data_IF_011405959241
#
_entry.id   IF_011405959241
#
_cell.length_a   1.000
_cell.length_b   1.000
_cell.length_c   1.000
_cell.angle_alpha   90.00
_cell.angle_beta   90.00
_cell.angle_gamma   90.00
#
_symmetry.space_group_name_H-M   'P 1'
#
loop_
_entity.id
_entity.type
_entity.pdbx_description
1 polymer ?
#
# COMPACT_ATOMS: atom_id res chain seq x y z
N UNK A 1 10.12 -36.58 5.19
CA UNK A 1 10.20 -35.43 4.22
C UNK A 1 8.90 -35.41 3.70
N UNK A 2 7.53 -34.76 4.95
CA UNK A 2 6.39 -34.25 4.46
C UNK A 2 6.31 -33.25 3.81
N UNK A 3 6.02 -32.53 2.18
CA UNK A 3 6.17 -31.50 1.94
C UNK A 3 4.98 -30.67 2.27
N UNK A 4 5.24 -29.18 2.78
CA UNK A 4 4.08 -28.44 3.06
C UNK A 4 2.97 -28.01 2.02
N UNK A 5 2.15 -29.19 1.68
CA UNK A 5 1.02 -29.47 0.65
C UNK A 5 -0.20 -28.06 1.45
N UNK A 6 -0.03 -27.33 2.51
CA UNK A 6 -0.77 -26.75 2.79
C UNK A 6 -1.58 -25.29 2.38
N UNK A 7 -1.55 -25.38 1.65
CA UNK A 7 -2.21 -23.83 0.89
C UNK A 7 -2.25 -23.75 -0.53
N UNK A 8 -2.60 -24.72 -1.31
CA UNK A 8 -2.47 -24.86 -2.61
C UNK A 8 -3.42 -24.15 -3.42
N UNK A 9 -4.93 -23.45 -2.50
CA UNK A 9 -5.55 -22.27 -3.21
C UNK A 9 -5.54 -20.95 -3.49
N UNK A 10 -4.68 -20.56 -2.20
CA UNK A 10 -3.57 -18.99 -2.09
C UNK A 10 -2.66 -19.09 -3.47
N UNK A 11 -1.99 -20.21 -3.11
CA UNK A 11 -0.42 -20.19 -4.29
C UNK A 11 -1.14 -20.46 -5.33
N UNK A 12 -1.92 -21.14 -5.78
CA UNK A 12 -1.87 -21.43 -6.93
C UNK A 12 -3.00 -20.75 -8.14
N UNK A 13 -3.91 -20.14 -7.58
CA UNK A 13 -5.48 -19.76 -7.71
C UNK A 13 -5.72 -20.72 -8.55
N UNK A 14 -5.65 -21.91 -8.17
CA UNK A 14 -6.57 -23.13 -9.06
C UNK A 14 -8.55 -22.79 -8.79
N UNK A 15 -9.30 -23.06 -9.95
CA UNK A 15 -10.73 -23.03 -9.78
C UNK A 15 -11.00 -24.38 -8.53
N UNK A 16 -12.45 -23.90 -8.49
CA UNK A 16 -12.95 -25.14 -7.22
C UNK A 16 -13.14 -26.20 -7.80
N UNK A 17 -13.37 -26.50 -8.75
CA UNK A 17 -13.17 -27.56 -9.72
C UNK A 17 -12.26 -28.78 -10.21
N UNK A 18 -11.14 -28.00 -9.95
CA UNK A 18 -9.74 -28.38 -10.26
C UNK A 18 -9.36 -28.77 -8.41
N UNK A 19 -9.78 -28.43 -7.74
CA UNK A 19 -9.30 -28.35 -6.89
C UNK A 19 -10.77 -29.78 -6.08
N UNK A 20 -11.78 -29.71 -6.26
CA UNK A 20 -12.35 -31.25 -6.30
C UNK A 20 -11.81 -32.24 -6.67
N UNK A 21 -11.54 -32.02 -8.20
CA UNK A 21 -10.81 -33.48 -8.70
C UNK A 21 -9.52 -33.79 -7.82
N UNK A 22 -9.11 -32.54 -7.36
CA UNK A 22 -7.49 -33.23 -6.93
C UNK A 22 -7.65 -33.51 -5.65
N UNK A 23 -8.58 -33.19 -4.76
CA UNK A 23 -8.57 -33.25 -3.46
C UNK A 23 -9.51 -34.24 -3.20
N UNK A 24 -10.32 -35.12 -4.51
CA UNK A 24 -11.63 -35.79 -4.06
C UNK A 24 -12.38 -35.45 -3.01
N UNK A 25 -13.16 -34.17 -3.12
CA UNK A 25 -14.01 -33.78 -2.02
C UNK A 25 -15.70 -32.96 -2.80
N UNK A 26 -16.15 -32.51 -2.69
CA UNK A 26 -17.40 -32.18 -3.01
C UNK A 26 -16.88 -30.61 -3.25
N UNK A 27 -17.51 -29.68 -3.81
CA UNK A 27 -17.45 -28.05 -4.35
C UNK A 27 -17.84 -27.45 -2.64
N UNK A 28 -18.69 -27.68 -2.27
CA UNK A 28 -19.42 -27.18 -0.90
C UNK A 28 -18.56 -27.41 0.49
N UNK A 29 -17.46 -28.88 0.73
CA UNK A 29 -16.69 -29.10 1.60
C UNK A 29 -15.12 -28.31 1.28
N UNK A 30 -15.06 -27.66 0.01
CA UNK A 30 -13.97 -27.38 -0.21
C UNK A 30 -14.23 -25.43 0.14
N UNK A 31 -15.20 -25.16 -0.58
CA UNK A 31 -15.29 -23.88 -0.18
C UNK A 31 -15.30 -23.83 1.41
N UNK A 32 -15.77 -24.69 2.13
CA UNK A 32 -15.97 -24.70 3.64
C UNK A 32 -14.58 -24.45 4.38
N UNK A 33 -14.02 -25.25 3.53
CA UNK A 33 -12.16 -25.37 4.41
C UNK A 33 -11.72 -24.26 3.63
N UNK A 34 -11.71 -23.28 2.68
CA UNK A 34 -10.93 -22.52 2.71
C UNK A 34 -11.37 -21.26 2.86
N UNK A 35 -12.53 -21.06 3.69
CA UNK A 35 -13.37 -20.35 4.43
C UNK A 35 -12.58 -20.42 5.89
N UNK A 36 -12.79 -21.18 6.17
CA UNK A 36 -12.54 -22.09 7.76
C UNK A 36 -10.72 -21.08 8.05
N UNK A 37 -10.21 -21.67 6.90
CA UNK A 37 -8.81 -21.76 6.84
C UNK A 37 -8.16 -20.39 6.98
N UNK A 38 -8.86 -19.63 5.83
CA UNK A 38 -8.83 -18.08 6.10
C UNK A 38 -8.72 -17.29 7.15
N UNK A 39 -9.88 -17.50 8.01
CA UNK A 39 -10.26 -17.35 9.01
C UNK A 39 -9.12 -17.74 10.03
N UNK A 40 -8.81 -19.05 9.74
CA UNK A 40 -7.91 -19.54 11.03
C UNK A 40 -6.67 -18.61 11.11
N UNK A 41 -5.67 -18.72 9.58
CA UNK A 41 -4.89 -18.12 9.62
C UNK A 41 -4.39 -16.51 9.75
N UNK A 42 -5.81 -15.58 9.71
CA UNK A 42 -5.78 -14.13 10.35
C UNK A 42 -5.96 -14.28 12.02
N UNK A 43 -6.85 -15.34 12.33
CA UNK A 43 -6.58 -14.98 14.19
C UNK A 43 -5.70 -15.70 14.98
N UNK A 44 -4.94 -16.46 13.94
CA UNK A 44 -3.58 -17.36 15.02
C UNK A 44 -2.66 -16.18 14.51
N UNK A 45 -2.19 -15.77 13.48
CA UNK A 45 -0.96 -14.92 12.65
C UNK A 45 -1.56 -13.32 13.17
N UNK A 46 -2.25 -12.92 13.00
CA UNK A 46 -2.47 -11.37 13.20
C UNK A 46 -1.63 -10.78 14.06
N UNK A 47 -1.79 -11.17 15.60
CA UNK A 47 -1.09 -10.62 16.65
C UNK A 47 0.40 -10.34 16.75
N UNK A 48 1.02 -11.70 15.60
CA UNK A 48 2.45 -11.33 15.47
C UNK A 48 2.59 -10.41 14.14
N UNK A 49 2.28 -11.06 13.10
CA UNK A 49 2.66 -10.41 11.73
C UNK A 49 2.01 -9.14 10.98
N UNK A 50 0.85 -8.86 11.99
CA UNK A 50 0.62 -7.69 11.25
C UNK A 50 -0.32 -6.32 12.85
N UNK A 51 0.25 -6.63 13.89
CA UNK A 51 -0.09 -6.12 15.07
C UNK A 51 -0.83 -4.67 14.96
N UNK A 52 -1.49 -4.13 15.79
CA UNK A 52 -1.66 -2.91 15.55
C UNK A 52 -0.67 -1.92 15.81
N UNK A 53 -0.07 -0.84 14.64
CA UNK A 53 1.07 -0.34 15.09
C UNK A 53 0.69 0.63 16.24
N UNK A 54 1.94 0.77 16.52
CA UNK A 54 2.40 1.18 17.96
C UNK A 54 3.50 3.34 17.26
N UNK A 55 2.88 4.16 18.45
CA UNK A 55 4.24 4.97 18.06
C UNK A 55 5.86 4.52 17.76
N UNK A 56 6.18 3.67 18.79
CA UNK A 56 7.55 3.03 17.87
C UNK A 56 7.33 2.58 16.78
N UNK A 57 6.60 1.73 16.24
CA UNK A 57 6.41 0.84 14.88
C UNK A 57 6.30 2.07 13.51
N UNK A 58 5.44 3.69 14.19
CA UNK A 58 5.71 4.25 13.27
C UNK A 58 7.22 5.40 13.05
N UNK A 59 7.95 5.29 14.02
CA UNK A 59 9.28 5.54 14.16
C UNK A 59 10.16 4.95 13.81
N UNK A 60 10.36 3.45 13.85
CA UNK A 60 10.95 2.60 12.99
C UNK A 60 10.40 2.87 11.72
N UNK A 61 9.61 2.80 11.86
CA UNK A 61 9.29 3.07 9.66
C UNK A 61 10.08 4.29 9.26
N UNK A 62 9.52 5.24 9.97
CA UNK A 62 9.99 6.36 9.53
C UNK A 62 11.57 6.94 9.61
N UNK A 63 12.42 6.04 10.52
CA UNK A 63 14.01 5.58 10.17
C UNK A 63 14.25 4.90 9.21
N UNK A 64 13.24 4.29 8.78
CA UNK A 64 14.27 3.09 7.81
C UNK A 64 13.75 3.80 6.39
N UNK A 65 12.50 4.50 5.98
CA UNK A 65 12.21 5.37 5.17
C UNK A 65 13.35 6.03 4.61
N UNK A 66 13.96 6.80 5.77
CA UNK A 66 15.05 7.69 5.56
C UNK A 66 16.22 6.98 5.27
N UNK A 67 16.22 5.99 5.78
CA UNK A 67 17.54 5.05 5.32
C UNK A 67 17.67 4.59 3.97
N UNK A 68 16.77 3.83 3.41
CA UNK A 68 16.25 3.58 1.91
C UNK A 68 15.80 4.39 0.89
N UNK A 69 15.09 5.51 0.90
CA UNK A 69 14.37 6.44 0.40
C UNK A 69 14.86 7.71 0.53
N UNK A 70 15.67 8.18 1.82
CA UNK A 70 16.28 9.39 2.28
C UNK A 70 14.78 9.94 2.25
N UNK A 71 13.50 9.46 2.99
CA UNK A 71 12.47 10.59 3.06
C UNK A 71 12.05 10.64 4.38
N UNK A 72 12.67 11.44 5.09
CA UNK A 72 12.28 11.98 6.39
C UNK A 72 10.91 11.88 7.15
N UNK A 73 10.60 12.16 8.06
CA UNK A 73 9.41 11.50 8.98
C UNK A 73 8.22 11.16 8.00
N UNK A 74 8.67 10.22 7.18
CA UNK A 74 7.69 9.33 6.57
C UNK A 74 7.89 7.85 6.91
N UNK A 75 6.61 8.03 7.25
CA UNK A 75 5.70 6.21 8.76
C UNK A 75 5.57 5.51 7.36
N UNK A 76 5.07 5.48 6.70
CA UNK A 76 4.28 4.79 5.48
C UNK A 76 4.39 5.12 3.63
N UNK A 77 4.11 4.13 2.99
CA UNK A 77 3.30 4.19 1.72
C UNK A 77 1.65 3.75 2.15
N UNK A 78 0.75 4.67 1.31
CA UNK A 78 -0.67 4.34 1.27
C UNK A 78 -0.86 4.19 -0.30
N UNK A 79 -1.43 2.99 -0.64
CA UNK A 79 -2.32 2.72 -1.78
C UNK A 79 -3.33 1.81 -1.92
N UNK A 80 -4.02 1.68 -3.02
CA UNK A 80 -5.27 0.87 -3.20
C UNK A 80 -5.06 -0.56 -4.33
N UNK A 81 -5.43 -1.64 -3.93
CA UNK A 81 -5.42 -2.64 -4.94
C UNK A 81 -6.63 -3.20 -5.06
N UNK A 82 -7.34 -2.96 -6.52
CA UNK A 82 -8.57 -3.86 -6.54
C UNK A 82 -8.40 -5.25 -7.01
N UNK A 83 -8.70 -6.28 -6.07
CA UNK A 83 -9.35 -7.52 -6.46
C UNK A 83 -10.16 -8.42 -7.12
N UNK A 84 -9.67 -8.91 -8.14
CA UNK A 84 -10.72 -9.13 -9.17
C UNK A 84 -11.79 -10.43 -8.45
N UNK A 85 -12.97 -10.09 -8.56
CA UNK A 85 -14.15 -10.85 -8.07
C UNK A 85 -15.41 -11.51 -9.13
N UNK A 86 -15.86 -12.48 -8.73
CA UNK A 86 -17.01 -12.41 -9.94
C UNK A 86 -18.46 -11.75 -8.95
N UNK A 87 -19.13 -10.99 -10.08
CA UNK A 87 -20.09 -10.38 -9.99
C UNK A 87 -20.75 -11.02 -8.67
N UNK A 88 -20.76 -10.51 -7.57
CA UNK A 88 -22.10 -10.44 -6.68
C UNK A 88 -23.58 -10.87 -6.89
N UNK A 89 -24.25 -11.69 -6.50
CA UNK A 89 -25.85 -11.21 -6.87
C UNK A 89 -26.49 -10.20 -6.11
N UNK A 90 -26.98 -9.38 -7.23
CA UNK A 90 -28.14 -8.50 -7.13
C UNK A 90 -27.14 -6.84 -6.81
N UNK A 91 -26.04 -7.17 -7.05
CA UNK A 91 -24.87 -6.41 -6.62
C UNK A 91 -25.30 -5.29 -7.27
N UNK A 92 -25.90 -4.72 -9.01
CA UNK A 92 -25.89 -3.42 -9.85
C UNK A 92 -24.31 -3.84 -9.82
N UNK A 93 -24.04 -2.22 -10.09
CA UNK A 93 -22.99 -1.81 -10.64
C UNK A 93 -21.71 -1.51 -9.36
N UNK A 94 -22.01 -1.50 -8.23
CA UNK A 94 -21.06 -1.28 -7.08
C UNK A 94 -19.78 -1.56 -6.77
N UNK A 95 -19.56 -2.93 -7.87
CA UNK A 95 -18.38 -3.33 -7.30
C UNK A 95 -17.10 -3.17 -8.88
N UNK A 96 -18.47 -2.47 -9.87
CA UNK A 96 -17.22 -2.23 -10.98
C UNK A 96 -16.69 -1.08 -11.17
N UNK A 97 -15.07 -1.67 -11.32
CA UNK A 97 -13.95 -0.58 -11.21
C UNK A 97 -14.20 0.31 -12.13
N UNK A 98 -13.49 1.61 -12.23
CA UNK A 98 -13.01 2.38 -13.58
C UNK A 98 -12.71 1.48 -14.83
N UNK A 99 -11.53 0.50 -14.58
CA UNK A 99 -11.13 -0.47 -15.66
C UNK A 99 -12.18 -1.48 -16.16
N UNK A 100 -13.79 -1.59 -15.59
CA UNK A 100 -14.73 -2.43 -16.33
C UNK A 100 -14.95 -3.89 -15.76
N UNK A 101 -14.16 -3.74 -14.52
CA UNK A 101 -14.25 -5.05 -14.18
C UNK A 101 -14.91 -5.25 -12.56
N UNK A 102 -15.79 -6.44 -12.29
CA UNK A 102 -15.95 -6.70 -10.63
C UNK A 102 -14.72 -6.41 -9.68
N UNK A 103 -14.55 -5.76 -8.58
CA UNK A 103 -13.56 -6.14 -7.75
C UNK A 103 -14.13 -5.58 -6.60
N UNK A 104 -13.25 -5.86 -5.17
CA UNK A 104 -13.32 -4.91 -3.76
C UNK A 104 -11.81 -4.44 -3.85
N UNK A 105 -11.91 -3.85 -2.81
CA UNK A 105 -10.71 -2.80 -3.34
C UNK A 105 -10.38 -3.38 -1.52
N UNK A 106 -8.43 -3.33 -1.65
CA UNK A 106 -7.29 -3.65 -0.41
C UNK A 106 -6.97 -2.51 -0.27
N UNK A 107 -7.10 -1.69 0.61
CA UNK A 107 -6.47 -0.33 0.72
C UNK A 107 -5.07 -0.91 2.07
N UNK A 108 -4.24 -0.40 1.90
CA UNK A 108 -3.12 -0.97 2.94
C UNK A 108 -1.74 0.05 2.81
N UNK A 109 -0.92 0.22 4.14
CA UNK A 109 -0.25 1.22 4.20
C UNK A 109 1.05 -0.09 4.68
N UNK A 110 2.24 0.21 3.37
CA UNK A 110 3.83 -0.43 3.60
C UNK A 110 4.64 0.74 4.31
N UNK A 111 5.27 -0.39 5.01
CA UNK A 111 6.46 0.39 5.72
C UNK A 111 7.66 0.21 4.73
N UNK A 112 8.49 0.66 4.63
CA UNK A 112 9.59 1.03 3.45
C UNK A 112 10.39 -0.35 3.10
N UNK A 113 10.43 -1.86 3.68
CA UNK A 113 11.10 -2.84 3.48
C UNK A 113 9.81 -3.93 2.64
N UNK A 114 8.62 -3.31 3.13
CA UNK A 114 7.76 -3.75 1.83
C UNK A 114 6.82 -4.52 2.96
N UNK A 115 6.77 -4.62 3.97
CA UNK A 115 5.50 -5.06 5.03
C UNK A 115 4.38 -4.17 5.27
N UNK A 116 3.52 -5.05 5.31
CA UNK A 116 2.12 -4.42 5.56
C UNK A 116 2.29 -3.82 7.12
N UNK A 117 1.72 -2.48 7.02
CA UNK A 117 1.56 -2.01 8.59
C UNK A 117 -0.31 -2.27 9.45
N UNK A 118 -0.70 -2.15 7.83
CA UNK A 118 -2.18 -2.15 8.18
C UNK A 118 -2.59 -2.38 7.17
N UNK A 119 -3.76 -2.99 6.97
CA UNK A 119 -4.99 -3.18 5.67
C UNK A 119 -6.54 -3.03 6.09
N UNK A 120 -6.61 -2.60 5.19
CA UNK A 120 -8.33 -2.49 5.17
C UNK A 120 -8.65 -3.04 3.63
N UNK A 121 -9.69 -4.31 3.48
CA UNK A 121 -10.44 -5.04 3.05
C UNK A 121 -12.07 -4.67 3.36
N UNK A 122 -12.48 -4.86 1.68
CA UNK A 122 -14.06 -5.34 1.23
C UNK A 122 -14.65 -3.65 0.63
N UNK A 123 -13.60 -2.97 0.40
CA UNK A 123 -14.42 -1.69 0.01
C UNK A 123 -14.88 -1.81 -1.20
N UNK A 124 -16.23 -1.08 -1.84
CA UNK A 124 -16.88 -1.35 -3.32
C UNK A 124 -15.64 -0.92 -4.37
N UNK A 125 -15.33 -1.61 -5.49
CA UNK A 125 -14.61 -1.58 -6.56
C UNK A 125 -15.08 -0.08 -7.38
N UNK A 126 -16.08 -0.22 -7.14
CA UNK A 126 -16.90 1.56 -7.76
C UNK A 126 -15.60 2.99 -6.62
N UNK A 127 -15.54 2.47 -6.29
CA UNK A 127 -15.02 3.88 -5.09
C UNK A 127 -13.12 4.22 -5.06
N UNK A 128 -12.83 5.45 -5.78
CA UNK A 128 -11.77 5.84 -5.21
C UNK A 128 -10.92 5.87 -3.86
N UNK A 129 -9.69 5.65 -4.46
CA UNK A 129 -9.09 5.12 -3.01
C UNK A 129 -8.65 6.46 -2.24
N UNK A 130 -9.17 7.67 -2.36
CA UNK A 130 -9.50 9.21 -1.57
C UNK A 130 -10.90 8.34 -0.83
N UNK A 131 -12.16 7.90 -1.19
CA UNK A 131 -13.29 7.15 -0.56
C UNK A 131 -12.72 6.25 0.24
N UNK A 132 -12.33 5.03 -0.75
CA UNK A 132 -12.13 4.20 0.30
C UNK A 132 -10.92 4.58 1.66
N UNK A 133 -10.08 4.97 1.75
CA UNK A 133 -9.15 5.89 2.47
C UNK A 133 -10.65 6.39 3.47
N UNK A 134 -10.90 6.98 3.41
CA UNK A 134 -12.15 8.10 4.02
C UNK A 134 -12.62 6.69 5.06
N UNK A 135 -13.54 6.10 4.59
CA UNK A 135 -14.61 5.01 4.76
C UNK A 135 -13.69 3.89 5.57
N UNK A 136 -12.44 3.73 5.46
CA UNK A 136 -11.18 2.54 6.10
C UNK A 136 -11.48 2.64 7.40
N UNK A 137 -11.12 2.10 8.41
CA UNK A 137 -10.56 2.31 9.31
C UNK A 137 -9.11 3.23 10.08
N UNK A 138 -8.27 2.42 8.85
CA UNK A 138 -6.82 3.55 9.43
C UNK A 138 -7.38 5.17 8.89
N UNK A 139 -7.87 5.49 7.66
CA UNK A 139 -8.73 7.12 7.81
C UNK A 139 -9.33 7.51 8.76
N UNK A 140 -10.34 6.68 9.26
CA UNK A 140 -11.00 7.02 10.11
C UNK A 140 -10.68 7.73 11.52
N UNK A 141 -9.42 6.79 11.56
CA UNK A 141 -8.47 7.07 13.10
C UNK A 141 -7.03 8.09 12.38
N UNK A 142 -6.73 8.38 11.35
CA UNK A 142 -5.92 9.48 10.82
C UNK A 142 -6.33 10.64 10.76
N UNK A 143 -8.20 10.73 10.37
CA UNK A 143 -8.79 11.61 10.51
C UNK A 143 -8.99 12.20 12.29
N UNK A 144 -9.62 11.43 12.67
CA UNK A 144 -9.42 11.51 14.53
C UNK A 144 -8.16 11.44 15.64
N UNK A 145 -7.00 11.81 14.43
CA UNK A 145 -5.45 11.52 14.77
C UNK A 145 -5.46 10.33 16.44
N UNK A 146 -5.91 9.52 16.07
CA UNK A 146 -6.18 8.06 16.93
C UNK A 146 -5.34 7.03 16.50
N UNK A 147 -4.12 7.41 15.48
CA UNK A 147 -3.05 6.42 15.34
C UNK A 147 -2.14 6.07 15.83
N UNK A 148 -1.65 7.03 16.74
CA UNK A 148 -0.83 7.26 18.21
C UNK A 148 0.67 7.81 16.96
N UNK A 149 0.48 8.79 16.20
CA UNK A 149 1.72 8.98 15.19
C UNK A 149 2.67 9.79 16.51
N UNK A 150 3.91 9.57 16.02
CA UNK A 150 4.87 10.62 16.81
C UNK A 150 4.80 11.79 17.11
N UNK A 151 4.94 12.42 18.17
CA UNK A 151 4.63 13.99 18.14
C UNK A 151 5.80 14.52 16.73
N UNK A 152 5.71 15.74 16.57
CA UNK A 152 6.04 15.97 15.28
C UNK A 152 7.76 16.98 15.30
N UNK A 153 9.13 16.16 15.00
CA UNK A 153 10.18 16.63 15.16
C UNK A 153 10.59 16.88 13.85
N UNK A 154 11.90 17.91 13.91
CA UNK A 154 12.65 18.25 13.44
C UNK A 154 13.03 17.32 12.21
N UNK A 155 13.12 18.04 11.04
CA UNK A 155 13.72 17.27 9.26
C UNK A 155 15.33 17.79 9.84
N UNK A 156 15.91 16.64 9.43
CA UNK A 156 17.46 16.70 9.08
C UNK A 156 17.65 17.87 9.19
N UNK A 157 18.92 18.58 9.69
CA UNK A 157 19.85 19.57 9.70
C UNK A 157 18.70 21.10 9.68
N UNK A 158 17.69 20.69 10.55
CA UNK A 158 16.21 21.77 10.72
C UNK A 158 16.30 22.27 12.11
N UNK A 159 15.72 23.42 12.86
CA UNK A 159 15.36 23.54 13.88
C UNK A 159 13.82 23.36 13.88
N UNK A 160 12.96 23.66 13.03
CA UNK A 160 11.26 23.79 13.05
C UNK A 160 10.85 22.32 13.10
N UNK A 161 10.08 22.07 13.74
CA UNK A 161 9.12 21.02 13.95
C UNK A 161 8.74 20.22 12.50
N UNK A 162 8.69 19.44 12.55
CA UNK A 162 7.98 18.53 10.88
C UNK A 162 7.26 17.01 11.47
N UNK A 163 5.56 17.21 10.85
CA UNK A 163 4.80 16.30 11.09
C UNK A 163 5.16 14.87 10.28
N UNK A 164 5.39 13.72 11.13
CA UNK A 164 5.06 11.90 10.56
C UNK A 164 3.73 12.12 9.43
N UNK A 165 3.79 11.54 8.17
CA UNK A 165 3.18 11.48 7.29
C UNK A 165 3.47 10.62 6.41
N UNK A 166 2.32 9.95 5.90
CA UNK A 166 2.44 8.87 4.63
C UNK A 166 2.30 9.26 3.23
N UNK A 167 3.29 9.00 2.68
CA UNK A 167 3.20 9.30 0.77
C UNK A 167 2.27 8.29 0.23
N UNK A 168 1.27 8.73 -0.33
CA UNK A 168 0.60 8.58 -1.07
C UNK A 168 0.48 9.13 -2.54
N UNK A 169 -0.78 8.43 -3.29
CA UNK A 169 -0.67 9.25 -4.93
C UNK A 169 -1.40 10.71 -5.20
N UNK A 170 -1.71 10.80 -6.08
CA UNK A 170 -2.25 11.90 -6.47
C UNK A 170 -4.27 11.93 -6.40
N UNK A 171 -5.03 10.60 -6.43
CA UNK A 171 -5.47 10.47 -5.85
C UNK A 171 -6.11 10.51 -4.32
N UNK A 172 -5.45 10.52 -3.51
CA UNK A 172 -5.38 10.58 -2.02
C UNK A 172 -5.84 12.17 -1.97
N UNK A 173 -6.56 12.85 -0.61
CA UNK A 173 -6.61 13.84 -0.21
C UNK A 173 -5.40 14.56 0.18
N UNK A 174 -4.68 15.82 -0.09
CA UNK A 174 -3.79 16.30 0.81
C UNK A 174 -3.64 16.53 1.85
N UNK A 175 -3.28 16.12 3.24
CA UNK A 175 -3.22 16.30 4.44
C UNK A 175 -1.77 16.65 5.13
N UNK A 176 -1.36 17.72 6.45
CA UNK A 176 -0.25 17.62 6.99
C UNK A 176 0.06 16.17 6.92
N UNK A 177 -0.51 14.94 7.52
CA UNK A 177 0.25 13.60 7.64
C UNK A 177 -0.64 12.86 6.61
N UNK A 178 -0.84 13.22 4.90
CA UNK A 178 -0.57 12.41 3.99
C UNK A 178 0.26 13.37 2.53
N UNK A 179 1.25 13.00 2.44
CA UNK A 179 1.56 13.81 1.59
C UNK A 179 1.36 13.18 0.11
N UNK A 180 0.91 13.92 -1.30
CA UNK A 180 0.59 13.70 -2.31
C UNK A 180 1.54 14.52 -3.81
N UNK A 181 2.10 13.87 -4.73
CA UNK A 181 2.41 14.60 -5.44
C UNK A 181 2.07 16.15 -6.21
N UNK A 182 2.74 16.73 -6.64
CA UNK A 182 2.43 18.54 -7.62
C UNK A 182 1.74 17.63 -8.79
N UNK A 183 0.53 17.99 -9.26
CA UNK A 183 -0.09 17.48 -10.71
C UNK A 183 1.04 18.21 -11.48
N UNK A 184 0.69 17.46 -12.54
CA UNK A 184 1.69 17.00 -13.72
C UNK A 184 2.03 18.61 -14.66
N UNK A 185 0.61 19.22 -13.90
CA UNK A 185 0.80 20.72 -15.36
C UNK A 185 1.48 21.46 -14.35
N UNK A 186 2.04 22.63 -15.04
CA UNK A 186 3.12 23.59 -14.90
C UNK A 186 4.14 23.10 -13.17
N UNK A 187 5.02 21.75 -13.54
CA UNK A 187 5.81 21.31 -12.95
C UNK A 187 6.94 21.99 -13.05
N UNK A 188 7.97 23.10 -11.97
CA UNK A 188 8.90 23.35 -11.94
C UNK A 188 9.34 22.11 -11.80
N UNK A 189 11.05 22.48 -11.64
CA UNK A 189 12.05 22.22 -11.25
C UNK A 189 11.94 21.22 -9.95
N UNK A 190 12.07 22.19 -8.77
CA UNK A 190 11.84 22.23 -7.31
C UNK A 190 10.90 20.88 -7.46
N UNK A 191 9.60 21.29 -7.85
CA UNK A 191 8.43 20.37 -7.48
C UNK A 191 8.64 18.86 -8.33
N UNK A 192 9.42 19.02 -9.63
CA UNK A 192 9.80 17.84 -9.72
C UNK A 192 10.72 16.92 -9.40
N UNK A 193 11.84 17.48 -8.71
CA UNK A 193 12.42 16.92 -7.28
C UNK A 193 11.34 16.08 -6.36
N UNK A 194 10.50 16.81 -5.49
CA UNK A 194 9.58 17.17 -4.76
C UNK A 194 8.98 15.15 -4.90
N UNK A 195 8.40 15.40 -6.35
CA UNK A 195 7.37 14.42 -7.00
C UNK A 195 8.44 13.06 -6.88
N UNK A 196 10.10 13.01 -7.43
CA UNK A 196 10.24 12.09 -7.94
C UNK A 196 10.96 11.73 -6.51
N UNK A 197 11.59 12.20 -5.11
CA UNK A 197 11.29 11.90 -4.12
C UNK A 197 10.51 11.30 -3.42
N UNK A 198 9.13 11.51 -3.54
CA UNK A 198 7.83 11.18 -2.87
C UNK A 198 8.00 9.73 -3.59
N UNK A 199 7.50 9.66 -4.97
CA UNK A 199 7.58 8.47 -5.71
C UNK A 199 8.63 7.62 -5.37
N UNK A 200 9.94 7.72 -5.18
CA UNK A 200 10.63 6.77 -4.31
C UNK A 200 10.23 5.79 -2.97
N UNK A 201 9.18 6.45 -2.16
CA UNK A 201 8.84 5.83 -0.97
C UNK A 201 7.83 5.50 -1.25
N UNK A 202 6.79 5.72 -2.51
CA UNK A 202 5.61 5.71 -2.56
C UNK A 202 6.05 3.70 -3.15
N UNK A 203 6.98 3.71 -4.12
CA UNK A 203 7.13 2.09 -4.47
C UNK A 203 7.05 1.11 -3.62
N UNK A 204 7.22 1.63 -2.16
CA UNK A 204 6.91 0.44 -1.33
C UNK A 204 5.95 -0.87 -1.45
N UNK A 205 4.75 0.67 -1.00
CA UNK A 205 3.72 -0.02 -1.03
C UNK A 205 3.20 -1.22 -2.34
N UNK A 206 3.52 -0.47 -3.80
CA UNK A 206 3.41 -1.11 -5.25
C UNK A 206 4.12 -2.38 -5.12
N UNK A 207 5.41 -2.22 -4.69
CA UNK A 207 6.38 -3.76 -4.39
C UNK A 207 5.61 -4.57 -3.28
N UNK A 208 5.43 -4.13 -2.39
CA UNK A 208 4.95 -4.83 -1.61
C UNK A 208 3.15 -5.72 -2.25
N UNK A 209 2.45 -4.54 -3.09
CA UNK A 209 1.24 -5.29 -3.93
C UNK A 209 2.30 -6.91 -5.11
N UNK A 210 2.81 -6.32 -5.10
CA UNK A 210 3.56 -7.05 -6.47
C UNK A 210 3.97 -8.23 -6.38
N UNK A 211 4.80 -8.30 -4.88
CA UNK A 211 5.75 -9.44 -3.97
C UNK A 211 4.61 -10.22 -3.75
N UNK A 212 3.31 -9.72 -2.89
CA UNK A 212 2.49 -10.62 -2.57
C UNK A 212 1.24 -11.40 -3.79
N UNK A 213 1.31 -10.09 -4.88
CA UNK A 213 0.45 -11.36 -6.35
C UNK A 213 1.64 -12.20 -6.39
N UNK A 214 2.81 -11.54 -6.85
CA UNK A 214 3.65 -13.03 -7.34
C UNK A 214 3.75 -14.14 -6.75
N UNK A 215 3.76 -14.46 -5.19
CA UNK A 215 3.26 -15.27 -4.23
C UNK A 215 2.27 -15.94 -4.34
N UNK A 216 1.25 -15.19 -4.73
CA UNK A 216 -0.22 -15.49 -4.26
C UNK A 216 -0.66 -15.38 -5.20
N UNK A 217 -0.93 -16.82 -6.37
CA UNK A 217 -1.73 -16.17 -7.94
C UNK A 217 -3.00 -16.11 -7.69
N UNK A 218 -3.47 -16.52 -6.54
CA UNK A 218 -5.30 -16.34 -6.31
C UNK A 218 -5.53 -14.93 -6.68
N UNK A 219 -4.67 -13.58 -6.61
CA UNK A 219 -4.70 -12.60 -6.85
C UNK A 219 -5.11 -12.32 -8.47
N UNK A 220 -4.55 -12.86 -9.32
CA UNK A 220 -4.36 -12.90 -10.65
C UNK A 220 -5.26 -13.01 -11.09
N UNK A 221 -6.33 -14.03 -10.58
CA UNK A 221 -7.32 -14.57 -10.95
C UNK A 221 -8.61 -13.90 -10.72
N UNK A 222 -9.74 -14.06 -11.02
CA UNK A 222 -11.60 -13.64 -10.74
C UNK A 222 -11.81 -15.00 -9.93
N UNK A 223 -11.94 -14.17 -8.34
CA UNK A 223 -12.33 -15.49 -7.27
C UNK A 223 -13.43 -15.11 -7.25
N UNK A 224 -14.42 -16.31 -7.59
CA UNK A 224 -15.87 -17.15 -7.70
C UNK A 224 -16.25 -16.97 -6.03
N UNK A 225 -16.05 -16.99 -5.12
CA UNK A 225 -16.45 -17.14 -3.90
C UNK A 225 -17.51 -15.97 -3.25
N UNK A 226 -18.05 -16.00 -2.45
CA UNK A 226 -18.52 -14.88 -1.57
C UNK A 226 -17.86 -13.83 -0.62
N UNK A 227 -18.58 -12.93 -0.79
CA UNK A 227 -17.79 -11.51 -0.61
C UNK A 227 -16.93 -11.67 0.59
N UNK A 228 -17.65 -12.15 1.86
CA UNK A 228 -16.79 -12.30 2.95
C UNK A 228 -15.81 -13.75 3.31
N UNK A 229 -15.62 -14.38 2.47
CA UNK A 229 -14.71 -15.71 2.18
C UNK A 229 -13.81 -14.74 1.17
N UNK A 230 -13.99 -13.96 0.65
CA UNK A 230 -13.17 -13.14 -0.45
C UNK A 230 -11.98 -12.47 0.62
N UNK A 231 -12.94 -11.45 1.50
CA UNK A 231 -12.06 -10.39 2.49
C UNK A 231 -11.35 -11.18 3.19
N UNK A 232 -11.59 -12.29 3.87
CA UNK A 232 -10.75 -13.49 4.73
C UNK A 232 -9.72 -14.05 3.97
N UNK A 233 -10.03 -13.84 2.70
CA UNK A 233 -8.81 -14.85 1.77
C UNK A 233 -7.97 -13.30 1.63
N UNK A 234 -7.97 -12.41 1.21
CA UNK A 234 -7.35 -10.97 0.82
C UNK A 234 -6.60 -10.80 2.36
N UNK A 235 -7.30 -10.87 3.44
CA UNK A 235 -6.65 -10.55 4.44
C UNK A 235 -5.66 -11.54 5.20
N UNK A 236 -5.82 -12.86 5.05
CA UNK A 236 -4.73 -14.17 4.96
C UNK A 236 -3.70 -13.92 4.34
N UNK A 237 -3.93 -13.59 2.57
CA UNK A 237 -2.49 -13.42 1.69
C UNK A 237 -1.73 -12.05 2.25
N UNK A 238 -2.19 -11.03 2.79
CA UNK A 238 -1.31 -9.72 2.89
C UNK A 238 -0.66 -10.24 4.46
N UNK A 239 -1.05 -10.66 5.29
CA UNK A 239 -0.57 -12.12 6.58
C UNK A 239 0.39 -12.51 6.17
N UNK A 240 0.00 -13.67 4.95
CA UNK A 240 1.10 -14.84 4.83
C UNK A 240 2.43 -14.01 4.18
N UNK A 241 1.76 -12.74 3.28
CA UNK A 241 3.39 -12.12 3.30
C UNK A 241 4.30 -11.37 4.04
N UNK A 242 3.60 -10.61 5.17
CA UNK A 242 4.63 -10.27 6.40
C UNK A 242 5.08 -11.63 6.86
N UNK A 243 4.49 -12.60 7.17
CA UNK A 243 4.87 -14.07 7.75
C UNK A 243 6.47 -14.01 6.99
N UNK A 244 6.19 -14.58 5.48
CA UNK A 244 7.14 -14.88 4.62
C UNK A 244 8.42 -13.87 5.00
N UNK A 245 7.77 -12.76 4.44
CA UNK A 245 8.87 -11.71 4.78
C UNK A 245 9.80 -11.31 5.96
N UNK A 246 8.98 -11.32 7.53
CA UNK A 246 9.65 -11.79 8.48
C UNK A 246 10.79 -12.85 8.68
N UNK A 247 9.83 -14.38 7.97
CA UNK A 247 10.54 -14.86 8.73
C UNK A 247 12.08 -15.44 7.40
N UNK A 248 11.89 -15.05 5.89
CA UNK A 248 12.80 -14.96 5.72
C UNK A 248 14.36 -13.94 5.99
N UNK A 249 14.06 -12.97 6.38
CA UNK A 249 15.13 -12.19 7.19
C UNK A 249 15.46 -11.11 5.93
N UNK A 250 14.89 -10.98 4.74
CA UNK A 250 15.16 -11.09 3.41
C UNK A 250 14.50 -9.27 3.27
N UNK A 251 15.63 -7.95 3.40
CA UNK A 251 15.08 -7.15 3.62
C UNK A 251 15.93 -5.90 2.76
N UNK A 252 15.43 -4.85 2.10
CA UNK A 252 15.72 -4.07 1.10
C UNK A 252 17.37 -3.77 1.52
N UNK A 253 18.22 -3.76 1.26
CA UNK A 253 19.49 -2.68 1.77
C UNK A 253 19.88 -1.27 0.92
N UNK A 254 19.72 -0.69 1.62
CA UNK A 254 20.14 0.81 1.37
C UNK A 254 21.18 0.63 0.38
N UNK A 255 20.57 1.79 -0.92
CA UNK A 255 21.89 1.89 -1.94
C UNK A 255 23.31 2.39 -1.61
N UNK A 256 23.95 1.49 -1.76
CA UNK A 256 25.74 2.08 -1.26
C UNK A 256 26.11 2.69 -1.86
N UNK A 257 27.32 3.81 -1.53
CA UNK A 257 27.47 4.93 -2.39
C UNK A 257 28.40 4.88 -3.50
N UNK A 258 27.96 3.27 -4.16
CA UNK A 258 29.10 2.84 -5.36
C UNK A 258 27.98 2.32 -6.02
N UNK A 259 28.27 3.25 -7.16
CA UNK A 259 27.83 2.78 -8.66
C UNK A 259 26.82 2.31 -9.25
N UNK A 260 26.10 2.43 -9.38
CA UNK A 260 25.56 2.33 -10.87
C UNK A 260 24.10 3.38 -10.77
N UNK A 261 23.50 4.33 -11.49
CA UNK A 261 22.08 4.62 -12.02
C UNK A 261 22.06 3.28 -12.93
N UNK A 262 21.41 2.73 -12.61
CA UNK A 262 20.64 1.93 -13.24
C UNK A 262 19.13 2.39 -13.18
N UNK A 263 18.70 3.18 -14.68
CA UNK A 263 17.76 3.57 -14.77
C UNK A 263 16.74 2.87 -14.38
N UNK A 264 15.96 3.24 -13.54
CA UNK A 264 14.53 2.94 -13.34
C UNK A 264 13.49 3.75 -14.07
N UNK A 265 13.54 3.20 -15.81
CA UNK A 265 12.63 4.09 -16.39
C UNK A 265 11.23 3.70 -15.76
N UNK A 266 10.56 4.60 -15.51
CA UNK A 266 9.60 4.95 -14.66
C UNK A 266 8.49 4.32 -16.18
N UNK A 267 8.03 3.06 -16.25
CA UNK A 267 6.74 3.08 -17.04
C UNK A 267 5.97 2.76 -15.55
N UNK A 268 5.36 4.12 -15.89
CA UNK A 268 3.97 4.30 -15.10
C UNK A 268 3.39 3.60 -16.01
N UNK A 269 2.64 2.27 -16.01
CA UNK A 269 1.56 1.85 -16.70
C UNK A 269 0.29 3.12 -16.20
N UNK A 270 0.12 4.10 -17.39
CA UNK A 270 -1.04 5.21 -17.07
C UNK A 270 -2.05 4.72 -16.71
N UNK A 271 -2.40 4.92 -15.38
CA UNK A 271 -3.91 4.46 -15.00
C UNK A 271 -4.53 5.27 -15.11
N UNK A 272 -5.37 5.74 -15.87
CA UNK A 272 -6.33 6.96 -16.06
C UNK A 272 -7.74 7.08 -15.35
N UNK A 273 -7.33 7.42 -13.56
CA UNK A 273 -8.50 6.91 -12.82
C UNK A 273 -9.12 8.74 -13.59
N UNK A 274 -10.88 8.31 -13.79
CA UNK A 274 -11.81 9.55 -13.70
C UNK A 274 -10.96 10.66 -12.99
N UNK A 275 -10.81 11.85 -13.75
CA UNK A 275 -11.30 13.29 -12.61
C UNK A 275 -12.61 13.21 -12.31
N UNK A 276 -12.72 12.97 -11.21
CA UNK A 276 -13.80 12.84 -9.86
C UNK A 276 -13.81 14.12 -9.32
N UNK A 277 -14.36 15.28 -9.82
CA UNK A 277 -14.14 16.60 -9.50
C UNK A 277 -14.31 17.51 -8.22
N UNK A 278 -14.44 16.12 -7.04
CA UNK A 278 -14.56 16.51 -5.20
C UNK A 278 -13.41 16.34 -4.91
N UNK A 279 -12.51 16.58 -5.51
CA UNK A 279 -11.01 17.05 -4.77
C UNK A 279 -11.73 18.27 -3.74
N UNK A 280 -11.75 18.05 -2.30
CA UNK A 280 -11.89 19.20 -1.73
C UNK A 280 -10.50 20.18 -1.75
N UNK A 281 -10.04 21.35 -1.48
CA UNK A 281 -9.44 22.14 -1.69
C UNK A 281 -8.48 21.94 -0.19
N UNK A 282 -6.99 21.76 -0.47
CA UNK A 282 -6.36 21.14 1.07
C UNK A 282 -6.06 22.77 1.26
N UNK A 283 -5.83 22.15 2.89
CA UNK A 283 -5.92 23.49 4.03
C UNK A 283 -4.39 23.69 3.58
N UNK A 284 -4.64 24.74 3.75
CA UNK A 284 -3.76 25.88 4.14
C UNK A 284 -2.05 25.63 5.05
N UNK A 285 -2.50 24.45 5.94
CA UNK A 285 -1.44 23.98 6.78
C UNK A 285 -0.72 22.95 5.84
N UNK A 286 -1.87 21.96 4.97
CA UNK A 286 -1.11 20.90 4.54
C UNK A 286 -0.56 21.30 3.10
N UNK A 287 -0.98 22.64 2.60
CA UNK A 287 -0.23 22.97 1.61
C UNK A 287 1.35 23.66 2.32
N UNK A 288 1.31 24.52 3.27
CA UNK A 288 2.80 24.80 3.81
C UNK A 288 3.74 23.58 4.34
N UNK A 289 3.09 22.53 4.78
CA UNK A 289 3.61 21.36 5.53
C UNK A 289 4.39 20.95 3.51
N UNK A 290 3.51 20.84 2.83
CA UNK A 290 4.19 20.10 1.71
C UNK A 290 5.56 21.05 0.71
N UNK A 291 5.14 22.36 1.56
CA UNK A 291 6.21 23.28 0.82
C UNK A 291 7.46 23.28 1.29
N UNK A 292 7.27 23.35 2.79
CA UNK A 292 8.61 22.90 3.11
C UNK A 292 9.06 21.73 3.03
N UNK A 293 8.60 20.44 2.86
CA UNK A 293 8.94 19.16 2.52
C UNK A 293 10.26 19.42 1.24
N UNK A 294 8.96 19.85 -0.04
CA UNK A 294 9.64 19.90 -0.85
C UNK A 294 10.74 21.11 -1.21
N UNK A 295 10.87 22.15 -0.06
CA UNK A 295 12.57 22.94 0.14
C UNK A 295 13.32 22.28 0.68
N UNK A 296 12.82 21.74 1.51
CA UNK A 296 13.74 20.49 2.22
C UNK A 296 14.70 19.81 1.28
N UNK A 297 14.39 19.76 -0.03
CA UNK A 297 15.08 18.49 -0.48
C UNK A 297 15.87 19.18 -1.52
N UNK A 298 15.61 20.51 -1.68
CA UNK A 298 17.05 21.59 -1.92
C UNK A 298 17.92 22.14 -1.63
N UNK A 299 17.78 21.86 0.67
CA UNK A 299 19.10 22.02 1.41
C UNK A 299 19.90 21.38 1.01
N UNK A 300 21.16 21.51 1.62
CA UNK A 300 22.43 20.34 1.98
C UNK A 300 21.85 19.11 1.93
N UNK A 301 21.57 19.18 3.08
CA UNK A 301 21.10 18.02 3.88
C UNK A 301 20.13 17.01 3.44
N UNK A 302 19.24 17.44 2.33
CA UNK A 302 17.78 17.09 2.12
C UNK A 302 18.67 16.82 0.48
N UNK A 303 19.09 17.41 0.08
CA UNK A 303 19.71 17.44 -1.69
C UNK A 303 20.51 15.94 -1.98
N UNK A 304 20.14 15.10 -3.22
CA UNK A 304 20.65 13.96 -3.31
C UNK A 304 21.13 14.42 -4.72
N UNK A 305 22.46 13.27 -4.66
CA UNK A 305 23.59 13.26 -6.25
C UNK A 305 22.50 13.04 -7.24
N UNK A 306 22.67 13.38 -8.47
CA UNK A 306 21.80 13.61 -9.58
C UNK A 306 20.54 13.52 -9.55
N UNK A 307 19.46 14.12 -8.79
CA UNK A 307 17.96 14.70 -8.43
C UNK A 307 17.97 15.57 -9.30
N UNK A 308 19.11 16.37 -9.97
CA UNK A 308 18.42 17.29 -11.52
C UNK A 308 18.17 16.53 -12.31
N UNK A 309 18.23 15.26 -12.73
CA UNK A 309 17.80 14.62 -14.08
C UNK A 309 16.33 14.36 -14.14
N UNK A 310 15.70 14.74 -12.63
CA UNK A 310 14.92 15.34 -12.65
C UNK A 310 14.21 16.60 -13.08
N UNK A 311 14.62 17.63 -13.51
CA UNK A 311 14.36 19.15 -13.95
C UNK A 311 15.07 18.97 -15.24
N UNK A 312 14.03 18.62 -16.16
CA UNK A 312 14.26 19.03 -17.48
C UNK A 312 12.15 19.76 -17.79
#
# INVERSE_FOLDING_TARGET
MKRAEHNVYFATGCNLKALSCYFLRGHTTIREIIARTSVVIWKVLQPTYLPNPTKETWVQSARRYWELWNLPNCVGSIDGKHIRIKRPPKSGSEFINYKGYFSIVLMAVSDADGCFLTIDVGEYGRNSDGRALKESNFGKKLVNSTLDLPDPSPLPGQDTNFPFYFAADEAFPLMCTIMKPYPKRGLTNRKRVFNGRLSRGRKSVECSFGMMSSKFRILHTTIGLNINTVDNIVKAVCLLHNFIKKEEGIFSRPRGKKGNDDDIEVENEEQPYPRLSNQRRATNPAIATREKLCDFFLTVDGSLKGQKRFCV
#
